data_IF_790179436206
#
_entry.id   IF_790179436206
#
_cell.length_a   1.000
_cell.length_b   1.000
_cell.length_c   1.000
_cell.angle_alpha   90.00
_cell.angle_beta   90.00
_cell.angle_gamma   90.00
#
_symmetry.space_group_name_H-M   'P 1'
#
loop_
_entity.id
_entity.type
_entity.pdbx_description
1 polymer ?
#
# COMPACT_ATOMS: atom_id res chain seq x y z
N UNK A 1 -10.55 -15.32 13.19
CA UNK A 1 -9.35 -14.17 13.44
C UNK A 1 -8.98 -14.20 11.40
N UNK A 2 -9.32 -13.51 10.53
CA UNK A 2 -8.68 -13.02 9.41
C UNK A 2 -7.02 -13.20 9.27
N UNK A 3 -6.39 -12.84 10.56
CA UNK A 3 -5.26 -12.98 10.71
C UNK A 3 -4.41 -13.83 11.58
N UNK A 4 -3.98 -14.76 10.97
CA UNK A 4 -2.78 -15.66 11.89
C UNK A 4 -2.18 -15.50 12.79
N UNK A 5 -2.51 -16.35 13.94
CA UNK A 5 -1.93 -16.03 15.24
C UNK A 5 -0.08 -16.05 15.32
N UNK A 6 0.33 -16.48 14.45
CA UNK A 6 2.04 -16.68 14.05
C UNK A 6 2.52 -15.14 13.33
N UNK A 7 1.38 -14.76 12.57
CA UNK A 7 1.77 -13.46 11.60
C UNK A 7 2.81 -13.04 12.10
N UNK A 8 3.86 -12.51 11.25
CA UNK A 8 4.54 -11.15 11.48
C UNK A 8 4.03 -9.83 11.70
N UNK A 9 4.68 -8.85 11.82
CA UNK A 9 3.95 -7.39 11.91
C UNK A 9 4.17 -7.45 10.17
N UNK A 10 4.83 -7.18 9.63
CA UNK A 10 4.70 -7.25 8.09
C UNK A 10 3.59 -8.31 7.60
N UNK A 11 3.03 -9.06 7.53
CA UNK A 11 2.18 -10.03 7.14
C UNK A 11 0.72 -9.61 7.81
N UNK A 12 0.95 -8.76 8.88
CA UNK A 12 -0.28 -8.34 9.42
C UNK A 12 -0.62 -6.89 8.66
N UNK A 13 0.35 -6.45 8.18
CA UNK A 13 0.32 -5.44 7.75
C UNK A 13 -0.70 -5.29 6.19
N UNK A 14 0.00 -6.78 5.69
CA UNK A 14 -0.84 -7.09 4.49
C UNK A 14 -1.69 -7.31 4.80
N UNK A 15 -1.78 -7.98 5.50
CA UNK A 15 -3.47 -8.62 5.41
C UNK A 15 -4.70 -7.36 5.58
N UNK A 16 -4.03 -6.40 6.69
CA UNK A 16 -4.58 -4.69 6.85
C UNK A 16 -5.00 -4.22 5.79
N UNK A 17 -3.86 -3.88 5.02
CA UNK A 17 -4.06 -3.31 3.71
C UNK A 17 -4.89 -4.03 2.11
N UNK A 18 -4.41 -4.96 2.21
CA UNK A 18 -5.25 -5.98 1.59
C UNK A 18 -6.87 -5.82 1.73
N UNK A 19 -7.25 -6.11 2.78
CA UNK A 19 -8.60 -5.87 3.40
C UNK A 19 -9.20 -4.69 2.93
N UNK A 20 -8.89 -3.53 3.65
CA UNK A 20 -9.21 -2.16 3.02
C UNK A 20 -9.57 -2.10 2.10
N UNK A 21 -8.88 -2.78 1.09
CA UNK A 21 -8.47 -1.92 -0.41
C UNK A 21 -9.68 -3.19 -1.00
N UNK A 22 -9.67 -4.63 -0.57
CA UNK A 22 -10.62 -5.64 -1.36
C UNK A 22 -12.11 -4.69 -0.57
N UNK A 23 -12.58 -4.23 0.55
CA UNK A 23 -13.64 -4.06 1.12
C UNK A 23 -14.35 -2.52 1.30
N UNK A 24 -12.72 -2.06 -0.02
CA UNK A 24 -13.42 -0.07 -0.19
C UNK A 24 -13.84 0.40 -1.36
N UNK A 25 -14.67 0.68 -1.83
CA UNK A 25 -14.67 1.62 -2.96
C UNK A 25 -14.18 3.09 -2.88
N UNK A 26 -12.89 3.47 -3.59
CA UNK A 26 -12.50 4.95 -3.71
C UNK A 26 -13.84 6.06 -4.27
N UNK A 27 -14.39 6.42 -3.40
CA UNK A 27 -15.14 7.51 -4.38
C UNK A 27 -15.88 8.52 -2.57
N UNK A 28 -16.17 9.43 -2.98
CA UNK A 28 -16.51 10.77 -2.64
C UNK A 28 -17.77 10.70 -1.63
N UNK A 29 -18.10 10.66 -0.36
CA UNK A 29 -19.80 10.72 0.35
C UNK A 29 -19.43 11.23 1.36
N UNK A 30 -20.31 11.44 2.23
CA UNK A 30 -20.80 12.46 3.40
C UNK A 30 -19.85 11.40 4.94
N UNK A 31 -18.81 10.27 4.80
CA UNK A 31 -18.76 10.05 5.60
C UNK A 31 -17.06 9.69 5.16
N UNK A 32 -16.81 10.01 3.75
CA UNK A 32 -15.67 9.43 3.20
C UNK A 32 -13.94 9.96 3.81
N UNK A 33 -14.45 10.72 4.47
CA UNK A 33 -12.80 10.68 5.13
C UNK A 33 -12.90 10.30 6.90
N UNK A 34 -13.45 9.45 6.78
CA UNK A 34 -14.20 8.66 8.38
C UNK A 34 -13.54 7.22 7.72
N UNK A 35 -13.44 6.43 9.16
CA UNK A 35 -13.05 4.86 8.72
C UNK A 35 -14.91 4.41 8.82
N UNK A 36 -15.85 5.37 9.00
CA UNK A 36 -17.33 5.08 8.94
C UNK A 36 -17.72 4.94 7.73
N UNK A 37 -17.16 5.81 6.93
CA UNK A 37 -17.13 5.02 5.18
C UNK A 37 -16.17 3.91 4.86
N UNK A 38 -15.21 3.47 5.19
CA UNK A 38 -15.35 2.04 5.14
C UNK A 38 -15.47 1.85 5.57
N UNK A 39 -15.99 0.94 7.00
CA UNK A 39 -16.61 0.21 7.65
C UNK A 39 -17.92 -0.57 7.43
N UNK A 40 -18.76 0.77 7.18
CA UNK A 40 -19.88 0.79 7.25
C UNK A 40 -20.58 1.03 5.51
N UNK A 41 -20.27 2.33 5.14
CA UNK A 41 -20.65 2.63 3.65
C UNK A 41 -19.78 1.89 2.35
N UNK A 42 -18.77 1.29 2.68
CA UNK A 42 -17.68 0.51 1.63
C UNK A 42 -17.29 1.80 1.19
N UNK A 43 -17.13 2.82 0.97
CA UNK A 43 -16.93 4.03 0.66
C UNK A 43 -16.09 4.91 1.11
N UNK A 44 -14.71 5.36 0.79
CA UNK A 44 -14.29 6.60 1.47
C UNK A 44 -13.25 6.81 -0.05
N UNK A 45 -12.34 7.96 0.59
CA UNK A 45 -11.11 8.99 -0.09
C UNK A 45 -10.04 8.44 0.60
N UNK A 46 -8.65 8.69 0.36
CA UNK A 46 -7.55 8.61 0.83
C UNK A 46 -7.92 9.04 2.61
N UNK A 47 -8.22 9.74 3.36
CA UNK A 47 -8.44 9.95 4.68
C UNK A 47 -8.76 8.90 5.38
N UNK A 48 -10.30 8.04 4.68
CA UNK A 48 -11.08 6.77 4.99
C UNK A 48 -9.95 5.63 5.15
N UNK A 49 -9.64 6.09 4.30
CA UNK A 49 -8.12 4.52 4.17
C UNK A 49 -7.55 4.69 5.03
N UNK A 50 -6.66 5.61 5.21
CA UNK A 50 -5.70 5.71 5.35
C UNK A 50 -5.94 5.74 7.54
N UNK A 51 -7.12 6.42 7.84
CA UNK A 51 -7.84 6.25 9.21
C UNK A 51 -7.51 4.57 9.43
N UNK A 52 -8.38 3.84 8.41
CA UNK A 52 -8.94 2.47 8.62
C UNK A 52 -7.83 1.69 8.67
N UNK A 53 -6.35 1.73 8.11
CA UNK A 53 -5.56 1.27 8.27
C UNK A 53 -4.88 0.96 9.39
N UNK A 54 -4.73 2.67 9.87
CA UNK A 54 -4.46 2.89 11.36
C UNK A 54 -5.37 2.17 12.35
N UNK A 55 -6.32 2.30 12.31
CA UNK A 55 -7.28 1.90 13.39
C UNK A 55 -7.30 0.12 13.53
N UNK A 56 -6.86 -0.96 12.14
CA UNK A 56 -6.70 -2.09 12.42
C UNK A 56 -5.66 -2.42 12.70
N UNK A 57 -4.13 -1.79 12.48
CA UNK A 57 -3.12 -1.74 12.80
C UNK A 57 -2.74 -1.58 14.27
N UNK A 58 -3.41 -0.56 14.71
CA UNK A 58 -3.31 -0.07 16.17
C UNK A 58 -3.85 -1.52 17.14
N UNK A 59 -5.25 -2.03 16.78
CA UNK A 59 -5.74 -3.18 16.89
C UNK A 59 -5.25 -4.29 17.41
N UNK A 60 -4.30 -4.96 16.21
CA UNK A 60 -3.56 -6.00 16.36
C UNK A 60 -1.87 -5.70 17.40
N UNK A 61 -1.67 -4.62 17.27
CA UNK A 61 -0.20 -4.60 18.04
C UNK A 61 0.63 -3.54 16.65
N UNK A 62 0.61 -3.44 16.10
CA UNK A 62 1.43 -3.02 15.36
C UNK A 62 1.56 -1.51 14.70
N UNK A 63 2.98 -0.97 15.38
CA UNK A 63 2.79 0.63 15.41
C UNK A 63 2.35 1.22 13.98
N UNK A 64 1.54 2.48 13.94
CA UNK A 64 1.05 2.45 13.01
C UNK A 64 0.54 4.49 13.24
N UNK A 65 1.16 5.22 12.16
CA UNK A 65 0.68 6.62 12.38
C UNK A 65 -0.08 6.95 11.24
N UNK A 66 -1.16 7.90 10.77
CA UNK A 66 -1.62 8.47 10.45
C UNK A 66 -0.68 9.83 9.57
N UNK A 67 -0.26 9.96 8.69
CA UNK A 67 0.34 11.33 7.82
C UNK A 67 -0.85 11.76 6.93
N UNK A 68 -0.69 13.09 7.16
CA UNK A 68 -1.42 13.91 5.91
C UNK A 68 -0.23 14.51 5.09
N UNK A 69 -0.57 14.93 4.02
CA UNK A 69 0.34 15.40 3.06
C UNK A 69 -0.20 16.59 1.47
N UNK A 70 0.39 16.46 0.58
CA UNK A 70 -0.16 16.86 -1.02
C UNK A 70 0.57 16.21 -1.62
N UNK A 71 0.36 16.38 -3.29
CA UNK A 71 0.51 15.45 -4.26
C UNK A 71 2.24 17.20 -4.87
N UNK A 72 2.95 16.43 -4.86
CA UNK A 72 4.39 17.14 -5.39
C UNK A 72 3.45 18.00 -6.75
N UNK A 73 3.94 18.98 -6.47
CA UNK A 73 3.47 20.08 -7.80
C UNK A 73 2.22 20.46 -7.86
N UNK A 74 1.11 19.87 -6.63
CA UNK A 74 -0.33 20.56 -6.62
C UNK A 74 -0.53 20.71 -5.63
N UNK A 75 -1.95 20.97 -5.66
CA UNK A 75 -2.30 21.49 -4.19
C UNK A 75 -3.46 20.54 -3.36
N UNK A 76 -3.69 19.50 -4.47
CA UNK A 76 -4.19 17.91 -3.96
C UNK A 76 -3.48 17.44 -2.43
N UNK A 77 -4.51 17.69 -1.51
CA UNK A 77 -3.89 16.83 -0.31
C UNK A 77 -4.38 15.34 -0.33
N UNK A 78 -3.19 14.58 0.31
CA UNK A 78 -3.06 13.06 0.22
C UNK A 78 -3.11 12.82 1.54
N UNK A 79 -3.88 11.83 2.08
CA UNK A 79 -3.16 10.93 3.36
C UNK A 79 -2.95 9.59 2.77
N UNK A 80 -2.06 8.86 3.87
CA UNK A 80 -0.98 7.65 3.93
C UNK A 80 -1.50 7.63 5.26
N UNK A 81 -0.18 6.31 5.25
CA UNK A 81 0.56 5.61 6.73
C UNK A 81 2.23 5.85 6.53
N UNK A 82 2.18 6.19 7.67
CA UNK A 82 3.65 5.24 8.47
C UNK A 82 3.44 4.05 9.47
N UNK A 83 4.12 3.13 9.33
CA UNK A 83 4.24 1.79 10.18
C UNK A 83 5.83 1.44 10.56
N UNK A 84 6.04 1.21 11.46
CA UNK A 84 6.86 0.18 12.43
C UNK A 84 7.07 -0.91 12.09
N UNK A 85 8.32 -1.64 11.09
CA UNK A 85 8.23 -3.12 11.32
C UNK A 85 9.74 -3.62 11.40
N UNK A 86 10.25 -4.49 12.20
CA UNK A 86 11.76 -4.65 12.94
C UNK A 86 12.62 -4.07 12.75
N UNK A 87 11.67 -2.31 13.98
CA UNK A 87 12.76 -1.47 14.15
C UNK A 87 12.45 -0.05 13.16
N UNK A 88 12.58 -0.54 12.15
CA UNK A 88 12.53 0.49 11.20
C UNK A 88 11.32 1.07 10.49
N UNK A 89 11.21 2.16 10.04
CA UNK A 89 9.45 2.92 9.64
C UNK A 89 9.25 2.62 7.92
N UNK A 90 8.26 2.31 7.58
CA UNK A 90 7.59 2.23 6.00
C UNK A 90 6.66 3.04 6.06
N UNK A 91 6.54 3.71 4.30
CA UNK A 91 5.38 4.24 3.70
C UNK A 91 4.18 2.69 3.99
N UNK A 92 3.18 2.90 3.87
CA UNK A 92 2.32 2.39 3.42
C UNK A 92 0.57 3.26 2.72
N UNK A 93 0.31 3.14 1.59
CA UNK A 93 -0.51 3.71 0.80
C UNK A 93 -1.67 2.57 0.77
N UNK A 94 -2.59 2.48 1.16
CA UNK A 94 -3.65 1.48 0.72
C UNK A 94 -4.81 2.88 -0.25
N UNK A 95 -4.76 3.60 -0.51
CA UNK A 95 -5.23 4.35 -1.44
C UNK A 95 -5.29 4.12 -2.66
N UNK A 96 -3.82 4.14 -2.62
CA UNK A 96 -2.75 4.04 -4.04
C UNK A 96 -2.65 2.31 -4.20
N UNK A 97 -2.64 1.82 -3.43
CA UNK A 97 -3.12 0.19 -3.70
C UNK A 97 -4.08 -0.08 -4.31
N UNK A 98 -5.34 0.54 -4.39
CA UNK A 98 -6.70 0.31 -4.86
C UNK A 98 -6.69 1.12 -6.40
N UNK A 99 -6.60 2.59 -5.91
CA UNK A 99 -6.66 3.70 -7.17
C UNK A 99 -5.18 4.16 -7.42
N UNK A 100 -4.17 3.79 -8.36
CA UNK A 100 -3.41 3.72 -8.45
C UNK A 100 -3.06 5.17 -9.77
N UNK A 101 -2.51 6.35 -9.46
CA UNK A 101 -2.04 7.68 -10.29
C UNK A 101 -2.08 7.23 -11.81
N UNK A 102 -1.55 6.09 -12.04
CA UNK A 102 -1.45 5.73 -13.72
C UNK A 102 -2.43 4.90 -14.44
N UNK A 103 -3.39 4.75 -13.61
CA UNK A 103 -4.72 3.81 -13.76
C UNK A 103 -5.63 4.84 -14.37
N UNK A 104 -5.68 6.59 -14.36
CA UNK A 104 -6.31 7.38 -14.42
C UNK A 104 -7.26 7.22 -16.25
N UNK A 105 -8.34 7.30 -15.90
CA UNK A 105 -9.42 7.13 -16.31
C UNK A 105 -9.88 5.94 -17.04
N UNK A 106 -9.62 4.83 -16.81
CA UNK A 106 -10.55 3.20 -16.74
C UNK A 106 -10.80 2.79 -15.49
N UNK A 107 -12.14 3.62 -15.04
CA UNK A 107 -12.91 3.09 -13.75
C UNK A 107 -13.57 1.71 -14.19
N UNK A 108 -13.93 1.58 -15.41
CA UNK A 108 -14.49 0.03 -16.00
C UNK A 108 -13.39 -1.13 -15.79
N UNK A 109 -12.13 -0.65 -15.94
CA UNK A 109 -11.16 -2.03 -15.87
C UNK A 109 -11.00 -2.12 -14.89
N UNK A 110 -10.69 -1.29 -13.71
CA UNK A 110 -10.49 -1.22 -12.40
C UNK A 110 -11.70 -2.21 -11.62
N UNK A 111 -13.39 -2.05 -12.16
CA UNK A 111 -14.13 -2.96 -11.37
C UNK A 111 -14.44 -4.32 -12.29
N UNK A 112 -13.76 -4.07 -13.38
CA UNK A 112 -13.75 -5.93 -13.77
C UNK A 112 -12.29 -6.21 -13.43
N UNK A 113 -11.47 -5.99 -12.59
CA UNK A 113 -10.27 -6.79 -12.11
C UNK A 113 -9.72 -5.81 -10.77
N UNK A 114 -10.53 -5.77 -10.40
CA UNK A 114 -10.00 -5.26 -8.91
C UNK A 114 -8.30 -5.91 -8.36
N UNK A 115 -7.32 -5.23 -8.74
CA UNK A 115 -5.80 -6.02 -8.38
C UNK A 115 -5.35 -5.28 -7.44
N UNK A 116 -5.09 -5.62 -6.45
CA UNK A 116 -4.32 -4.65 -5.34
C UNK A 116 -2.60 -4.45 -6.12
N UNK A 117 -2.48 -3.35 -6.04
CA UNK A 117 -1.32 -3.03 -6.13
C UNK A 117 -0.44 -2.61 -4.99
N UNK A 118 1.00 -3.62 -5.10
CA UNK A 118 2.01 -3.81 -4.08
C UNK A 118 2.79 -2.66 -4.29
N UNK A 119 2.75 -2.16 -5.19
CA UNK A 119 3.69 -0.98 -5.13
C UNK A 119 3.71 0.17 -4.23
N UNK A 120 2.70 0.22 -3.72
CA UNK A 120 2.13 1.07 -2.22
C UNK A 120 2.47 0.48 -0.74
N UNK A 121 2.69 -1.11 -0.46
CA UNK A 121 2.71 -1.35 0.39
C UNK A 121 4.28 -1.48 0.47
N UNK A 122 4.95 -0.59 1.23
CA UNK A 122 6.50 -0.63 2.28
C UNK A 122 7.34 0.05 0.43
N UNK A 123 6.87 1.19 -0.10
CA UNK A 123 7.48 1.73 -1.30
C UNK A 123 8.77 2.17 -0.66
N UNK A 124 9.64 2.29 -1.92
CA UNK A 124 10.93 2.90 -2.14
C UNK A 124 10.80 4.00 -1.15
N UNK A 125 11.32 4.60 -0.56
CA UNK A 125 11.22 6.23 0.34
C UNK A 125 11.50 7.18 -1.29
N UNK A 126 12.25 6.68 -1.39
CA UNK A 126 12.90 8.12 -2.97
C UNK A 126 12.25 8.32 -4.06
N UNK A 127 11.21 6.13 -4.30
CA UNK A 127 9.93 6.73 -5.57
C UNK A 127 8.94 7.47 -5.00
N UNK A 128 8.65 6.68 -3.61
CA UNK A 128 7.13 7.87 -2.65
C UNK A 128 7.35 9.15 -2.81
N UNK A 129 8.38 9.70 -2.25
CA UNK A 129 8.71 11.05 -1.93
C UNK A 129 8.82 12.12 -3.04
N UNK A 130 9.05 11.32 -3.96
CA UNK A 130 8.92 12.03 -5.58
C UNK A 130 7.50 12.31 -5.73
N UNK A 131 6.68 11.44 -5.27
CA UNK A 131 4.92 12.07 -5.43
C UNK A 131 4.46 12.80 -4.46
N UNK A 132 4.93 12.36 -3.11
CA UNK A 132 4.04 12.92 -1.81
C UNK A 132 5.15 13.74 -0.92
N UNK A 133 4.84 14.67 -0.66
CA UNK A 133 5.40 15.66 0.65
C UNK A 133 4.50 15.76 1.76
N UNK A 134 4.71 15.42 3.05
CA UNK A 134 4.41 15.38 4.41
C UNK A 134 4.02 16.76 4.96
N UNK A 135 2.93 17.17 5.51
CA UNK A 135 2.55 17.92 5.85
C UNK A 135 4.04 18.40 6.98
N UNK A 136 4.68 20.11 7.26
CA UNK A 136 5.45 20.25 8.08
C UNK A 136 5.03 20.53 9.04
N UNK A 137 3.90 20.52 9.70
CA UNK A 137 2.94 20.54 10.72
C UNK A 137 3.39 19.33 11.36
N UNK A 138 3.38 17.70 10.89
CA UNK A 138 3.77 17.05 11.12
C UNK A 138 5.16 16.26 11.70
N UNK A 139 5.45 16.05 13.20
CA UNK A 139 7.05 15.86 13.23
C UNK A 139 6.28 13.84 12.99
N UNK A 140 7.09 13.29 12.31
CA UNK A 140 7.47 11.81 11.51
C UNK A 140 7.95 11.11 11.47
N UNK A 141 8.42 10.22 11.90
CA UNK A 141 9.67 9.34 11.28
C UNK A 141 10.13 9.54 9.76
N UNK A 142 11.83 9.78 10.14
CA UNK A 142 11.95 9.54 8.59
C UNK A 142 12.20 7.90 8.17
N UNK A 143 11.35 7.35 6.97
CA UNK A 143 11.33 6.20 6.13
C UNK A 143 12.39 6.08 5.61
N UNK A 144 13.58 4.97 5.82
CA UNK A 144 14.80 4.94 4.96
C UNK A 144 15.06 3.39 4.14
N UNK A 145 14.31 2.51 5.44
CA UNK A 145 14.33 0.78 4.89
C UNK A 145 13.80 0.59 3.84
N UNK A 146 14.29 -0.43 3.11
CA UNK A 146 13.92 -0.87 1.74
C UNK A 146 13.61 -2.72 2.08
N UNK A 147 13.81 -3.26 2.96
CA UNK A 147 13.55 -4.77 3.07
C UNK A 147 12.57 -5.59 3.09
N UNK A 148 11.63 -4.63 3.75
CA UNK A 148 10.30 -4.96 3.54
C UNK A 148 9.39 -4.66 2.44
N UNK A 149 10.13 -4.22 1.12
CA UNK A 149 9.21 -3.53 -0.13
C UNK A 149 8.54 -5.32 -0.97
N UNK A 150 7.42 -4.95 -1.06
CA UNK A 150 6.49 -6.33 -1.31
C UNK A 150 7.49 -7.19 -2.69
N UNK A 151 8.24 -6.70 -3.86
CA UNK A 151 9.02 -6.88 -4.44
C UNK A 151 10.05 -7.79 -4.59
N UNK A 152 11.13 -6.78 -2.99
CA UNK A 152 12.41 -7.35 -2.34
C UNK A 152 12.31 -8.51 -1.86
N UNK A 153 10.71 -8.55 -0.93
CA UNK A 153 10.62 -10.16 -0.03
C UNK A 153 9.98 -10.79 -0.92
N UNK A 154 9.35 -10.89 -2.02
CA UNK A 154 8.90 -11.77 -2.74
C UNK A 154 9.93 -11.89 -4.00
N UNK A 155 11.65 -11.50 -4.23
CA UNK A 155 12.57 -11.62 -4.89
C UNK A 155 11.97 -11.44 -6.35
N UNK A 156 11.40 -10.34 -6.38
CA UNK A 156 10.64 -9.99 -7.88
C UNK A 156 11.45 -8.29 -8.17
N UNK A 157 12.12 -7.93 -7.60
CA UNK A 157 12.65 -6.88 -7.61
C UNK A 157 14.28 -6.82 -8.64
N UNK A 158 14.42 -6.47 -9.25
CA UNK A 158 15.50 -6.55 -10.40
C UNK A 158 16.15 -5.00 -10.69
N UNK A 159 17.90 -4.82 -10.91
CA UNK A 159 18.33 -3.77 -10.62
C UNK A 159 18.51 -3.69 -12.28
N UNK A 160 18.01 -4.10 -12.98
CA UNK A 160 17.67 -3.77 -14.57
C UNK A 160 17.28 -5.10 -15.67
N UNK A 161 17.13 -4.71 -16.97
CA UNK A 161 16.05 -5.49 -17.98
C UNK A 161 17.52 -6.60 -18.18
N UNK A 162 17.56 -7.96 -17.50
CA UNK A 162 17.46 -9.48 -17.88
C UNK A 162 17.04 -10.46 -18.03
N UNK A 163 16.99 -10.44 -19.11
CA UNK A 163 15.59 -11.53 -19.64
C UNK A 163 15.77 -12.89 -18.95
N UNK A 164 16.73 -13.49 -18.66
CA UNK A 164 17.32 -15.43 -18.24
C UNK A 164 16.93 -14.82 -17.11
N UNK A 165 16.99 -14.27 -16.11
CA UNK A 165 16.73 -13.93 -14.70
C UNK A 165 15.57 -13.73 -14.59
N UNK A 166 14.93 -13.15 -15.18
CA UNK A 166 12.86 -12.54 -15.17
C UNK A 166 12.58 -13.93 -15.27
N UNK A 167 12.96 -14.46 -16.70
CA UNK A 167 12.26 -15.31 -17.47
C UNK A 167 12.06 -16.72 -16.45
N UNK A 168 13.30 -16.93 -15.60
CA UNK A 168 13.63 -17.87 -14.62
C UNK A 168 12.63 -18.09 -13.27
N UNK A 169 12.53 -16.52 -12.39
CA UNK A 169 11.81 -15.92 -11.58
C UNK A 169 10.36 -16.42 -12.06
N UNK A 170 9.83 -16.00 -13.49
CA UNK A 170 8.53 -16.24 -13.65
C UNK A 170 7.97 -17.76 -13.62
N UNK A 171 9.08 -18.30 -14.30
CA UNK A 171 8.97 -19.40 -14.14
C UNK A 171 8.82 -20.68 -12.89
N UNK A 172 9.56 -20.10 -11.84
CA UNK A 172 9.74 -20.81 -11.07
C UNK A 172 8.46 -20.56 -10.24
N UNK A 173 8.27 -19.18 -10.16
CA UNK A 173 6.86 -18.81 -9.39
C UNK A 173 5.43 -19.55 -9.96
N UNK A 174 5.25 -19.92 -11.15
CA UNK A 174 4.50 -20.65 -12.18
C UNK A 174 4.32 -22.04 -11.28
N UNK A 175 5.46 -22.46 -11.29
CA UNK A 175 5.92 -23.93 -11.43
C UNK A 175 5.57 -24.07 -9.77
N UNK A 176 5.52 -23.42 -9.11
CA UNK A 176 5.19 -23.36 -7.73
C UNK A 176 3.78 -22.92 -7.49
N UNK A 177 3.00 -22.69 -8.28
CA UNK A 177 1.25 -22.82 -8.47
C UNK A 177 1.02 -21.02 -7.75
N UNK A 178 1.68 -20.12 -8.15
CA UNK A 178 1.15 -18.92 -8.51
C UNK A 178 0.52 -18.80 -9.50
N UNK A 179 -0.90 -18.02 -9.37
CA UNK A 179 -1.71 -17.69 -10.61
C UNK A 179 -1.42 -16.49 -11.38
N UNK A 180 -0.19 -15.79 -11.23
CA UNK A 180 0.39 -14.52 -11.83
C UNK A 180 2.06 -14.14 -11.32
N UNK A 181 2.10 -13.58 -11.73
CA UNK A 181 3.85 -13.23 -11.72
C UNK A 181 4.09 -11.42 -11.40
N UNK A 182 4.59 -10.99 -10.36
CA UNK A 182 4.56 -9.26 -10.12
C UNK A 182 5.89 -9.22 -9.84
N UNK A 183 6.97 -8.55 -10.82
CA UNK A 183 8.05 -7.76 -10.24
C UNK A 183 8.63 -6.47 -10.79
N UNK A 184 9.47 -6.21 -10.37
CA UNK A 184 9.40 -4.31 -10.21
C UNK A 184 11.29 -4.62 -10.86
N UNK A 185 11.29 -3.29 -11.70
CA UNK A 185 12.60 -2.65 -11.37
C UNK A 185 12.90 -1.29 -10.91
N UNK A 186 14.14 -1.70 -9.83
CA UNK A 186 14.85 -0.42 -9.24
C UNK A 186 15.59 0.71 -10.16
#
# INVERSE_FOLDING_TARGET
SLIPADASDYEKVRIVYTYVIDNTQYQASDDDQSIAGVFWKKEAVCAGYAGAVQYLLERIGVPCIYVDGSTQGSTEGHAWNIVKLDGEYYYVDATNGDQPDFLNGNAAQLEEHKTIIYDYLCPFPEEYEKKYIRSEELTVPDCTAKDMNFYVLNQGCFDGYDWETIYDYCKMRLDNGAAGVRFKFS
#
